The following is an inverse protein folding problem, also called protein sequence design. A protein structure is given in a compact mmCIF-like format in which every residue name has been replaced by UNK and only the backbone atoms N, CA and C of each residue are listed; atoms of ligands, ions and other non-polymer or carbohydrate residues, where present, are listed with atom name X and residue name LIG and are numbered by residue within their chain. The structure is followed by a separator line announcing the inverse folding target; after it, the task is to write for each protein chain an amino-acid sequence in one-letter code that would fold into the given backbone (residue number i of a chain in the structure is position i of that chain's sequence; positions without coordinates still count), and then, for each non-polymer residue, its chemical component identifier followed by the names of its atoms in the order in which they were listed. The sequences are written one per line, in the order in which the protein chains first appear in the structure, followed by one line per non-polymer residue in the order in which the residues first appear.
data_IF_454021734412
#
_entry.id   IF_454021734412
#
_cell.length_a   1.000
_cell.length_b   1.000
_cell.length_c   1.000
_cell.angle_alpha   90.00
_cell.angle_beta   90.00
_cell.angle_gamma   90.00
#
_symmetry.space_group_name_H-M   'P 1'
#
loop_
_entity.id
_entity.type
_entity.pdbx_description
1 polymer ?
#
# COMPACT_ATOMS: atom_id res chain seq x y z
N UNK A 1 2.73 17.92 3.58
CA UNK A 1 2.15 17.06 4.53
C UNK A 1 2.86 16.49 5.28
N UNK A 2 2.40 15.80 6.54
CA UNK A 2 3.38 15.70 7.85
C UNK A 2 4.41 14.14 7.38
N UNK A 3 5.62 13.92 7.52
CA UNK A 3 6.54 13.43 7.55
C UNK A 3 6.30 11.95 8.09
N UNK A 4 5.69 10.55 7.22
CA UNK A 4 5.15 9.30 7.50
C UNK A 4 6.65 9.03 8.30
N UNK A 5 7.76 9.36 8.40
CA UNK A 5 9.03 8.48 8.91
C UNK A 5 9.05 9.14 10.67
N UNK A 6 8.72 10.24 10.29
CA UNK A 6 9.68 10.96 11.78
C UNK A 6 7.95 12.32 12.38
N UNK A 7 7.30 11.93 11.91
CA UNK A 7 6.08 12.78 12.07
C UNK A 7 6.19 14.73 12.26
N UNK A 8 7.23 14.94 11.28
CA UNK A 8 7.78 16.18 11.10
C UNK A 8 6.28 17.19 10.88
N UNK A 9 5.67 17.77 11.08
CA UNK A 9 4.62 18.62 9.83
C UNK A 9 4.94 19.35 8.58
N UNK A 10 6.08 19.55 8.47
CA UNK A 10 6.24 20.28 6.92
C UNK A 10 7.27 19.22 6.17
N UNK A 11 6.77 18.88 4.65
CA UNK A 11 7.71 18.32 4.10
C UNK A 11 7.50 19.03 2.95
N UNK A 12 8.16 18.56 2.19
CA UNK A 12 8.77 19.60 0.12
C UNK A 12 8.28 18.19 -0.61
N UNK A 13 7.77 18.83 -1.72
CA UNK A 13 7.91 18.06 -3.04
C UNK A 13 9.19 17.95 -3.21
N UNK A 14 9.32 16.58 -3.80
CA UNK A 14 10.95 16.24 -4.37
C UNK A 14 11.03 14.96 -5.54
N UNK A 15 10.38 16.21 -6.51
CA UNK A 15 10.38 15.35 -7.85
C UNK A 15 9.04 14.18 -8.17
N UNK A 16 8.98 13.73 -9.25
CA UNK A 16 8.23 12.13 -9.02
C UNK A 16 8.67 11.08 -9.19
N UNK A 17 8.21 9.76 -8.98
CA UNK A 17 8.66 8.64 -9.42
C UNK A 17 8.64 8.21 -11.22
N UNK A 18 9.64 7.48 -11.49
CA UNK A 18 8.78 7.24 -13.50
C UNK A 18 7.36 6.65 -13.54
N UNK A 19 6.78 6.00 -12.22
CA UNK A 19 5.33 5.87 -12.42
C UNK A 19 4.00 6.78 -11.89
N UNK A 20 4.93 8.05 -11.70
CA UNK A 20 4.29 9.42 -11.97
C UNK A 20 3.95 9.66 -10.09
N UNK A 21 4.07 9.16 -9.16
CA UNK A 21 3.64 9.17 -7.39
C UNK A 21 4.84 10.14 -7.36
N UNK A 22 4.29 10.66 -6.40
CA UNK A 22 4.62 12.66 -5.78
C UNK A 22 6.02 12.03 -5.27
N UNK A 23 7.01 12.51 -4.90
CA UNK A 23 8.11 11.92 -4.12
C UNK A 23 8.04 13.46 -3.19
N UNK A 24 8.38 13.20 -2.06
CA UNK A 24 8.58 13.97 -0.65
C UNK A 24 9.71 14.25 -0.10
N UNK A 25 10.35 15.52 0.50
CA UNK A 25 11.66 15.22 1.20
C UNK A 25 11.12 15.73 2.66
N UNK A 26 11.73 15.20 3.61
CA UNK A 26 11.67 15.66 5.14
C UNK A 26 12.68 16.67 5.46
N UNK A 27 12.66 17.96 5.89
CA UNK A 27 14.04 18.73 6.74
C UNK A 27 14.57 18.36 7.38
N UNK A 28 13.79 17.41 8.62
CA UNK A 28 13.82 17.38 9.58
C UNK A 28 14.99 16.17 9.91
N UNK A 29 14.19 15.03 9.38
CA UNK A 29 15.09 13.00 9.22
C UNK A 29 15.98 12.77 8.03
N UNK A 30 15.76 14.46 7.22
CA UNK A 30 16.41 14.42 5.83
C UNK A 30 16.37 13.18 4.92
N UNK A 31 15.64 12.40 5.35
CA UNK A 31 14.43 11.10 4.42
C UNK A 31 13.46 11.59 3.35
N UNK A 32 13.85 10.70 2.15
CA UNK A 32 12.88 11.03 0.92
C UNK A 32 11.65 9.77 1.26
N UNK A 33 10.22 9.74 1.19
CA UNK A 33 9.14 9.40 0.84
C UNK A 33 8.42 9.57 -0.50
N UNK A 34 7.70 8.12 -0.96
CA UNK A 34 6.74 8.52 -1.76
C UNK A 34 5.55 8.71 -1.12
N UNK A 35 4.13 9.12 -2.08
CA UNK A 35 3.36 9.06 -1.50
C UNK A 35 2.26 8.42 -1.44
N UNK A 36 2.60 6.86 -1.89
CA UNK A 36 1.95 5.50 -1.61
C UNK A 36 3.04 4.89 -0.30
N UNK A 37 4.21 5.90 0.37
CA UNK A 37 4.90 5.02 1.24
C UNK A 37 3.44 5.16 2.59
N UNK A 38 3.95 3.65 2.51
CA UNK A 38 3.35 2.92 4.02
C UNK A 38 1.87 2.70 4.02
N UNK A 39 1.62 2.90 2.49
CA UNK A 39 0.20 2.42 1.94
C UNK A 39 -0.15 0.73 0.67
N UNK A 40 -1.29 0.28 0.93
CA UNK A 40 -1.39 -0.68 0.34
C UNK A 40 -0.75 -0.97 -1.09
N UNK A 41 -0.76 0.17 -1.61
CA UNK A 41 -0.22 0.47 -2.96
C UNK A 41 1.26 0.34 -3.21
N UNK A 42 1.94 0.45 -2.05
CA UNK A 42 3.32 0.85 -1.93
C UNK A 42 4.19 -0.37 -2.35
N UNK A 43 5.32 -0.20 -3.05
CA UNK A 43 5.90 -1.28 -3.57
C UNK A 43 5.29 -2.28 -4.74
N UNK A 44 3.90 -2.15 -4.71
CA UNK A 44 3.19 -3.19 -6.16
C UNK A 44 2.95 -2.52 -7.41
N UNK A 45 3.24 -3.52 -7.86
CA UNK A 45 3.21 -3.51 -9.55
C UNK A 45 1.60 -3.74 -9.86
N UNK A 46 0.52 -3.51 -9.23
CA UNK A 46 -0.52 -4.47 -8.89
C UNK A 46 -1.98 -3.19 -9.35
N UNK A 47 -2.44 -3.05 -10.28
CA UNK A 47 -3.60 -1.61 -10.22
C UNK A 47 -4.16 -1.77 -8.80
N UNK A 48 -4.63 -0.52 -8.55
CA UNK A 48 -6.07 -0.33 -7.82
C UNK A 48 -7.22 -1.20 -7.45
N UNK A 49 -7.77 -1.12 -8.87
CA UNK A 49 -8.62 -1.93 -9.11
C UNK A 49 -8.54 -3.53 -8.65
N UNK A 50 -7.46 -4.08 -8.77
CA UNK A 50 -6.84 -5.21 -9.02
C UNK A 50 -6.96 -5.82 -7.26
N UNK A 51 -6.55 -4.55 -6.58
CA UNK A 51 -6.48 -4.61 -5.12
C UNK A 51 -7.40 -5.08 -4.01
N UNK A 52 -8.73 -3.75 -4.94
CA UNK A 52 -9.97 -4.18 -4.35
C UNK A 52 -10.72 -5.26 -4.85
N UNK A 53 -10.23 -5.48 -5.92
CA UNK A 53 -10.70 -7.02 -6.35
C UNK A 53 -10.56 -8.02 -5.26
N UNK A 54 -9.35 -8.28 -5.04
CA UNK A 54 -8.69 -9.42 -4.40
C UNK A 54 -9.07 -8.91 -2.67
N UNK A 55 -9.14 -7.80 -2.25
CA UNK A 55 -9.72 -7.69 -0.93
C UNK A 55 -11.43 -8.02 -0.66
N UNK A 56 -11.90 -7.51 -2.01
CA UNK A 56 -13.71 -7.95 -1.96
C UNK A 56 -13.73 -9.87 -1.71
N UNK A 57 -12.73 -9.75 -2.83
CA UNK A 57 -13.11 -11.24 -3.11
C UNK A 57 -12.76 -12.51 -1.65
N UNK A 58 -11.88 -11.72 -1.00
CA UNK A 58 -11.48 -12.21 0.16
C UNK A 58 -12.31 -12.22 1.35
N UNK A 59 -12.66 -10.87 1.69
CA UNK A 59 -14.24 -10.49 2.32
C UNK A 59 -15.12 -11.03 2.43
N UNK A 60 -15.95 -11.87 0.63
CA UNK A 60 -17.11 -12.84 0.49
C UNK A 60 -16.20 -14.15 1.18
N UNK A 61 -15.58 -14.44 1.29
CA UNK A 61 -14.91 -15.69 1.37
C UNK A 61 -14.49 -16.72 0.66
N UNK A 62 -13.98 -16.24 -0.21
CA UNK A 62 -13.08 -17.01 -1.54
C UNK A 62 -11.83 -17.32 -1.08
N UNK A 63 -11.41 -18.86 -1.74
CA UNK A 63 -9.79 -19.16 -0.85
C UNK A 63 -9.21 -17.65 -1.66
N UNK A 64 -7.96 -18.05 -0.96
CA UNK A 64 -6.67 -17.36 -2.02
C UNK A 64 -6.13 -17.80 -3.19
N UNK A 65 -6.32 -19.13 -3.36
CA UNK A 65 -5.79 -19.28 -4.42
C UNK A 65 -6.95 -19.47 -5.51
N UNK A 66 -8.65 -19.46 -5.11
CA UNK A 66 -9.39 -18.90 -6.20
C UNK A 66 -9.41 -17.58 -6.31
N UNK A 67 -9.11 -16.83 -5.37
CA UNK A 67 -8.40 -15.07 -5.76
C UNK A 67 -7.65 -15.02 -6.87
N UNK A 68 -6.75 -15.76 -6.78
CA UNK A 68 -5.45 -16.06 -7.79
C UNK A 68 -6.06 -16.77 -8.85
N UNK A 69 -7.12 -17.64 -8.98
CA UNK A 69 -7.49 -17.75 -10.26
C UNK A 69 -8.42 -16.59 -11.31
N UNK A 70 -9.34 -15.64 -10.41
CA UNK A 70 -9.70 -15.58 -10.58
C UNK A 70 -9.06 -13.97 -11.25
N UNK A 71 -8.34 -13.31 -10.49
CA UNK A 71 -7.70 -12.22 -10.57
C UNK A 71 -6.60 -12.50 -11.40
N UNK A 72 -5.79 -13.23 -12.07
CA UNK A 72 -4.38 -13.68 -12.52
C UNK A 72 -3.42 -13.25 -11.58
N UNK A 73 -3.54 -13.14 -10.73
CA UNK A 73 -2.21 -12.58 -9.67
C UNK A 73 -1.89 -13.78 -9.33
N UNK A 74 -0.28 -14.04 -9.17
CA UNK A 74 0.08 -14.85 -8.59
C UNK A 74 -0.31 -14.53 -7.03
N UNK A 75 -0.07 -16.34 -6.85
CA UNK A 75 -0.74 -16.74 -5.66
C UNK A 75 -0.04 -15.92 -4.11
N UNK A 76 1.05 -15.77 -4.59
CA UNK A 76 2.79 -14.70 -3.23
C UNK A 76 1.63 -13.59 -3.01
N UNK A 77 1.49 -13.18 -4.53
CA UNK A 77 0.65 -11.82 -4.26
C UNK A 77 -0.64 -11.42 -3.26
N UNK A 78 -1.44 -12.43 -3.98
CA UNK A 78 -2.66 -12.29 -3.53
C UNK A 78 -2.33 -12.24 -1.99
N UNK A 79 -1.94 -13.43 -1.43
CA UNK A 79 -1.36 -13.82 0.21
C UNK A 79 -0.62 -11.74 0.92
N UNK A 80 0.35 -11.68 -0.13
CA UNK A 80 0.95 -10.57 0.57
C UNK A 80 -0.49 -9.18 0.69
N UNK A 81 -0.93 -9.20 -0.47
CA UNK A 81 -2.33 -8.33 0.07
C UNK A 81 -2.62 -8.34 1.10
N UNK A 82 -3.73 -9.55 1.05
CA UNK A 82 -4.21 -9.87 2.33
C UNK A 82 -3.75 -9.67 3.61
N UNK A 83 -2.31 -9.99 3.52
CA UNK A 83 -1.79 -9.77 4.66
C UNK A 83 -1.68 -8.44 5.22
N UNK A 84 -0.97 -7.96 4.68
CA UNK A 84 -0.57 -6.30 4.34
C UNK A 84 -2.32 -5.25 5.14
N UNK A 85 -3.28 -6.10 4.47
CA UNK A 85 -4.52 -5.47 4.89
C UNK A 85 -4.98 -5.57 5.87
N UNK A 86 -4.68 -6.97 6.08
CA UNK A 86 -5.25 -7.97 7.62
C UNK A 86 -4.35 -7.02 8.65
N UNK A 87 -2.69 -6.75 8.80
CA UNK A 87 -1.99 -5.83 9.58
C UNK A 87 -2.35 -4.92 9.42
N UNK A 88 -3.18 -3.86 8.58
CA UNK A 88 -3.70 -2.49 8.91
C UNK A 88 -4.67 -2.36 9.50
N UNK A 89 -5.53 -3.26 9.17
CA UNK A 89 -7.06 -3.53 9.75
C UNK A 89 -6.77 -3.85 11.08
N UNK A 90 -6.03 -4.52 11.36
CA UNK A 90 -5.59 -4.76 13.06
C UNK A 90 -5.08 -3.51 13.63
N UNK A 91 -4.57 -2.57 13.26
CA UNK A 91 -4.00 -1.06 13.83
C UNK A 91 -5.33 -0.37 14.40
N UNK A 92 -6.19 -0.39 13.29
CA UNK A 92 -7.55 0.18 13.25
C UNK A 92 -8.69 -0.25 14.59
N UNK A 93 -8.39 -1.93 14.39
CA UNK A 93 -9.61 -1.95 15.65
C UNK A 93 -8.89 -2.34 17.08
N UNK A 94 -7.60 -1.82 16.99
CA UNK A 94 -6.89 -1.90 18.60
C UNK A 94 -7.29 -0.61 19.07
N UNK A 95 -6.90 0.53 18.31
CA UNK A 95 -7.37 1.84 19.10
C UNK A 95 -9.53 1.99 19.39
#
# INVERSE_FOLDING_TARGET
MECKLCGHSKTHKHGKMPNGHQRYFCPECKQTFSESFDTLYYYRHVSPEQIQQVLQAHSEGTSLRGISRITGLAYNTVVSIVRSASSKAQLVHND
#
